data_IF_544683650124
#
_entry.id   IF_544683650124
#
_cell.length_a   1.000
_cell.length_b   1.000
_cell.length_c   1.000
_cell.angle_alpha   90.00
_cell.angle_beta   90.00
_cell.angle_gamma   90.00
#
_symmetry.space_group_name_H-M   'P 1'
#
loop_
_entity.id
_entity.type
_entity.pdbx_description
1 polymer ?
#
# COMPACT_ATOMS: atom_id res chain seq x y z
N UNK A 1 38.04 -42.09 23.45
CA UNK A 1 38.32 -41.27 22.74
C UNK A 1 37.42 -41.64 21.22
N UNK A 2 36.52 -40.89 20.98
CA UNK A 2 35.67 -40.96 19.97
C UNK A 2 36.33 -40.56 18.60
N UNK A 3 35.56 -41.81 17.33
CA UNK A 3 36.17 -41.94 16.19
C UNK A 3 36.02 -41.20 15.14
N UNK A 4 36.91 -40.36 15.03
CA UNK A 4 37.28 -38.82 14.39
C UNK A 4 36.00 -38.68 12.86
N UNK A 5 35.97 -40.00 12.45
CA UNK A 5 35.10 -40.69 11.53
C UNK A 5 33.48 -39.99 12.03
N UNK A 6 33.43 -40.87 12.81
CA UNK A 6 32.00 -41.00 13.74
C UNK A 6 31.80 -38.88 13.74
N UNK A 7 32.46 -38.47 14.42
CA UNK A 7 32.53 -36.83 14.37
C UNK A 7 32.06 -36.48 13.26
N UNK A 8 32.87 -36.80 11.89
CA UNK A 8 32.59 -35.78 10.66
C UNK A 8 31.21 -36.78 10.01
N UNK A 9 30.65 -37.69 10.34
CA UNK A 9 29.59 -37.67 9.98
C UNK A 9 28.33 -37.25 10.77
N UNK A 10 28.35 -36.75 12.30
CA UNK A 10 28.01 -36.28 12.95
C UNK A 10 27.65 -34.96 12.34
N UNK A 11 28.48 -33.91 12.33
CA UNK A 11 28.98 -32.79 11.77
C UNK A 11 28.11 -32.12 10.20
N UNK A 12 28.12 -33.31 9.45
CA UNK A 12 27.53 -33.88 8.13
C UNK A 12 25.83 -33.72 7.99
N UNK A 13 25.54 -34.33 9.44
CA UNK A 13 24.27 -34.82 9.58
C UNK A 13 22.92 -33.53 9.85
N UNK A 14 24.41 -32.24 10.59
CA UNK A 14 23.42 -30.94 11.19
C UNK A 14 23.35 -29.84 9.75
N UNK A 15 23.19 -29.89 8.32
CA UNK A 15 22.35 -29.36 7.20
C UNK A 15 21.27 -29.43 7.77
N UNK A 16 20.24 -28.88 8.34
CA UNK A 16 18.74 -28.85 8.09
C UNK A 16 18.83 -27.70 6.86
N UNK A 17 17.99 -29.06 5.76
CA UNK A 17 17.64 -27.91 4.23
C UNK A 17 16.69 -27.49 4.97
N UNK A 18 16.58 -26.33 5.32
CA UNK A 18 15.22 -25.79 5.47
C UNK A 18 14.68 -25.20 4.03
N UNK A 19 13.63 -25.61 3.86
CA UNK A 19 13.20 -25.48 2.08
C UNK A 19 11.71 -24.75 2.73
N UNK A 20 12.00 -23.57 1.91
CA UNK A 20 10.35 -22.90 2.03
C UNK A 20 9.80 -23.13 1.04
N UNK A 21 8.42 -22.76 0.47
CA UNK A 21 7.60 -23.08 -0.44
C UNK A 21 7.45 -21.33 -0.74
N UNK A 22 7.76 -21.35 -2.10
CA UNK A 22 7.46 -20.16 -2.63
C UNK A 22 6.61 -20.28 -3.30
N UNK A 23 5.10 -19.09 -2.99
CA UNK A 23 3.93 -19.12 -3.61
C UNK A 23 4.05 -18.54 -4.90
N UNK A 24 4.67 -17.14 -4.74
CA UNK A 24 4.96 -15.65 -5.44
C UNK A 24 6.05 -15.18 -5.18
N UNK A 25 6.46 -15.12 -6.32
CA UNK A 25 7.76 -14.51 -6.23
C UNK A 25 7.63 -13.23 -7.28
N UNK A 26 8.31 -11.76 -7.53
CA UNK A 26 8.20 -11.27 -8.41
C UNK A 26 9.47 -10.23 -8.38
N UNK A 27 10.33 -10.00 -9.37
CA UNK A 27 10.91 -9.25 -9.93
C UNK A 27 11.28 -8.22 -11.10
N UNK A 28 10.18 -8.09 -11.34
CA UNK A 28 10.12 -7.21 -12.46
C UNK A 28 10.67 -7.44 -13.90
N UNK A 29 11.62 -8.83 -13.88
CA UNK A 29 11.94 -9.28 -14.95
C UNK A 29 11.15 -8.76 -16.49
N UNK A 30 11.67 -8.78 -17.69
CA UNK A 30 11.06 -8.83 -18.63
C UNK A 30 10.06 -9.38 -19.13
N UNK A 31 8.78 -9.29 -19.49
CA UNK A 31 7.65 -9.72 -19.41
C UNK A 31 7.00 -9.82 -18.49
N UNK A 32 6.72 -9.46 -17.35
CA UNK A 32 6.25 -9.03 -16.27
C UNK A 32 4.96 -8.52 -16.51
N UNK A 33 4.67 -7.71 -17.75
CA UNK A 33 3.10 -7.00 -17.98
C UNK A 33 2.13 -8.62 -18.50
N UNK A 34 2.55 -9.58 -18.97
CA UNK A 34 1.73 -11.23 -18.71
C UNK A 34 1.29 -11.89 -17.73
N UNK A 35 2.32 -11.39 -16.21
CA UNK A 35 1.72 -11.52 -14.83
C UNK A 35 0.49 -10.79 -14.32
N UNK A 36 1.01 -9.33 -14.62
CA UNK A 36 0.31 -8.56 -14.26
C UNK A 36 -0.87 -7.84 -14.91
N UNK A 37 -2.70 -7.82 -14.63
CA UNK A 37 -3.44 -6.98 -15.05
C UNK A 37 -3.71 -5.67 -14.09
N UNK A 38 -3.75 -5.18 -14.88
CA UNK A 38 -4.12 -3.53 -14.67
C UNK A 38 -5.89 -3.34 -14.30
N UNK A 39 -5.90 -2.98 -13.34
CA UNK A 39 -7.65 -2.80 -13.58
C UNK A 39 -8.11 -1.61 -13.88
N UNK A 40 -9.41 -1.84 -14.33
CA UNK A 40 -10.46 -0.72 -14.88
C UNK A 40 -11.01 0.25 -14.31
N UNK A 41 -10.70 -0.27 -12.81
CA UNK A 41 -11.26 0.85 -11.83
C UNK A 41 -11.04 1.93 -11.84
N UNK A 42 -11.76 3.21 -11.40
CA UNK A 42 -11.47 4.74 -11.68
C UNK A 42 -11.01 5.22 -12.98
N UNK A 43 -11.11 4.35 -14.22
CA UNK A 43 -10.76 4.60 -15.39
C UNK A 43 -12.02 5.54 -16.04
N UNK A 44 -13.11 5.14 -15.76
CA UNK A 44 -14.29 6.07 -16.74
C UNK A 44 -14.47 7.57 -16.05
N UNK A 45 -13.94 7.52 -14.51
CA UNK A 45 -13.52 9.16 -14.20
C UNK A 45 -12.44 9.68 -14.54
N UNK A 46 -11.55 9.31 -15.31
CA UNK A 46 -10.18 9.66 -15.78
C UNK A 46 -9.28 9.76 -14.60
N UNK A 47 -9.53 9.02 -13.50
CA UNK A 47 -8.69 9.31 -12.09
C UNK A 47 -7.50 7.89 -11.70
N UNK A 48 -7.85 7.19 -12.93
CA UNK A 48 -6.73 5.76 -13.15
C UNK A 48 -5.27 6.72 -13.28
N UNK A 49 -4.39 6.06 -12.51
CA UNK A 49 -2.93 6.38 -13.11
C UNK A 49 -2.28 5.00 -13.94
N UNK A 50 -1.18 5.85 -14.60
CA UNK A 50 -0.33 5.17 -15.16
C UNK A 50 0.92 4.31 -14.47
N UNK A 51 1.20 3.39 -14.17
CA UNK A 51 2.31 2.47 -14.21
C UNK A 51 3.43 2.53 -15.04
N UNK A 52 4.69 2.61 -14.81
CA UNK A 52 5.54 3.03 -15.12
C UNK A 52 6.88 1.13 -15.13
N UNK A 53 7.68 1.04 -15.75
CA UNK A 53 8.64 -0.10 -15.33
C UNK A 53 9.64 0.44 -15.11
N UNK A 54 10.50 0.84 -14.08
CA UNK A 54 11.81 1.40 -14.26
C UNK A 54 12.62 1.38 -12.90
N UNK A 55 14.10 1.29 -13.04
CA UNK A 55 14.51 1.67 -11.28
C UNK A 55 14.18 2.89 -10.87
N UNK A 56 13.82 3.96 -11.29
CA UNK A 56 13.63 5.28 -10.85
C UNK A 56 15.00 6.06 -11.35
N UNK A 57 14.96 7.75 -10.83
CA UNK A 57 16.16 8.36 -11.70
C UNK A 57 17.62 8.30 -10.95
N UNK A 58 17.64 7.28 -9.87
CA UNK A 58 18.52 7.09 -8.80
C UNK A 58 18.49 5.41 -8.49
N UNK A 59 19.51 5.16 -8.49
CA UNK A 59 19.38 3.25 -8.41
C UNK A 59 20.63 3.05 -7.98
N UNK A 60 20.70 1.68 -7.14
CA UNK A 60 21.84 1.09 -6.69
C UNK A 60 22.04 0.06 -8.00
N UNK A 61 21.51 -0.51 -8.61
CA UNK A 61 21.94 -1.39 -9.96
C UNK A 61 20.78 -0.92 -10.92
N UNK A 62 20.77 -0.50 -11.98
CA UNK A 62 19.84 0.29 -12.83
C UNK A 62 19.14 -0.89 -13.45
N UNK A 63 19.09 -2.55 -13.45
CA UNK A 63 18.36 -3.52 -13.34
C UNK A 63 16.96 -4.07 -12.43
N UNK A 64 17.46 -3.53 -11.13
CA UNK A 64 16.23 -3.79 -10.25
C UNK A 64 15.43 -2.33 -10.23
N UNK A 65 14.47 -2.75 -11.16
CA UNK A 65 13.28 -2.27 -11.72
C UNK A 65 12.06 -3.04 -10.86
N UNK A 66 11.15 -2.06 -10.54
CA UNK A 66 9.97 -2.40 -10.53
C UNK A 66 8.93 -1.45 -11.36
N UNK A 67 7.60 -1.78 -10.48
CA UNK A 67 6.29 -0.47 -10.93
C UNK A 67 6.53 0.28 -10.32
N UNK A 68 6.33 1.55 -10.87
CA UNK A 68 6.03 2.60 -9.99
C UNK A 68 4.85 3.32 -10.55
N UNK A 69 4.26 4.28 -9.59
CA UNK A 69 3.42 5.33 -10.10
C UNK A 69 3.60 6.80 -10.64
N UNK A 70 3.07 6.55 -11.90
CA UNK A 70 3.92 8.17 -12.93
C UNK A 70 3.09 9.12 -12.58
N UNK A 71 1.73 9.33 -12.18
CA UNK A 71 0.92 10.72 -12.02
C UNK A 71 0.40 10.72 -11.08
N UNK A 72 0.90 12.80 -10.43
CA UNK A 72 0.65 12.51 -9.01
C UNK A 72 -1.37 12.47 -8.95
N UNK A 73 -1.94 12.53 -7.34
CA UNK A 73 -3.53 12.49 -7.31
C UNK A 73 -3.91 11.94 -7.89
N UNK A 74 -4.18 10.17 -8.27
CA UNK A 74 -4.53 9.07 -8.99
C UNK A 74 -4.23 7.79 -7.94
N UNK A 75 -5.55 7.61 -8.54
CA UNK A 75 -6.03 5.67 -8.06
C UNK A 75 -5.10 4.71 -8.28
N UNK A 76 -4.15 3.77 -8.09
CA UNK A 76 -3.45 2.98 -8.78
C UNK A 76 -4.11 1.39 -8.52
N UNK A 77 -4.27 1.09 -8.92
CA UNK A 77 -5.04 -1.10 -8.86
C UNK A 77 -4.09 -1.67 -9.70
N UNK A 78 -3.24 -2.48 -9.36
CA UNK A 78 -2.99 -3.84 -10.28
C UNK A 78 -2.94 -4.78 -9.40
N UNK A 79 -2.70 -6.03 -10.23
CA UNK A 79 -2.87 -7.25 -9.40
C UNK A 79 -2.56 -8.53 -9.71
N UNK A 80 -1.54 -9.17 -9.92
CA UNK A 80 -1.22 -10.56 -10.12
C UNK A 80 -1.64 -11.82 -9.54
N UNK A 81 -1.94 -12.87 -10.69
CA UNK A 81 -2.26 -13.77 -9.93
C UNK A 81 -1.39 -15.00 -9.35
N UNK A 82 -1.67 -15.86 -8.50
CA UNK A 82 -0.46 -17.07 -8.68
C UNK A 82 -1.36 -18.04 -8.09
N UNK A 83 -1.01 -19.23 -7.79
CA UNK A 83 -1.59 -20.59 -7.91
C UNK A 83 -2.36 -20.47 -6.03
N UNK A 84 -3.35 -20.69 -6.04
CA UNK A 84 -4.31 -20.86 -4.47
C UNK A 84 -3.40 -21.69 -3.60
N UNK A 85 -3.19 -20.95 -2.22
CA UNK A 85 -2.94 -21.74 -1.07
C UNK A 85 -3.44 -21.94 -0.33
N UNK A 86 -2.97 -22.33 0.93
CA UNK A 86 -3.85 -22.20 2.70
C UNK A 86 -2.17 -22.16 3.15
N UNK A 87 -2.72 -21.05 4.21
CA UNK A 87 -1.48 -20.97 4.96
C UNK A 87 -1.66 -22.03 6.53
N UNK A 88 -2.96 -22.52 6.30
CA UNK A 88 -3.44 -23.63 7.84
C UNK A 88 -1.97 -24.50 8.30
N UNK A 89 -1.72 -24.65 9.24
CA UNK A 89 -0.78 -25.17 10.81
C UNK A 89 0.61 -24.79 10.05
N UNK A 90 0.83 -23.75 9.22
CA UNK A 90 1.77 -22.86 8.70
C UNK A 90 2.37 -21.63 8.69
N UNK A 91 3.75 -20.81 8.64
CA UNK A 91 3.62 -19.72 8.71
C UNK A 91 3.94 -19.59 7.49
N UNK A 92 3.09 -18.22 7.42
CA UNK A 92 3.14 -17.40 5.99
C UNK A 92 4.33 -15.95 5.98
N UNK A 93 5.12 -15.46 5.40
CA UNK A 93 5.90 -14.66 5.16
C UNK A 93 5.06 -13.86 3.77
N UNK A 94 5.00 -12.74 4.28
CA UNK A 94 4.60 -11.83 2.91
C UNK A 94 5.39 -10.47 2.73
N UNK A 95 6.33 -10.66 2.40
CA UNK A 95 7.26 -9.69 2.20
C UNK A 95 7.11 -8.69 0.60
N UNK A 96 7.81 -7.62 0.50
CA UNK A 96 7.85 -6.81 -0.68
C UNK A 96 8.92 -5.75 -0.57
N UNK A 97 9.30 -4.80 -1.16
CA UNK A 97 10.15 -3.65 -0.95
C UNK A 97 8.96 -2.27 -1.86
N UNK A 98 9.39 -0.96 -0.70
CA UNK A 98 8.88 -0.03 -1.29
C UNK A 98 10.06 1.18 -1.44
N UNK A 99 10.24 2.35 -1.95
CA UNK A 99 10.81 3.41 -2.39
C UNK A 99 9.99 4.59 -2.89
N UNK A 100 10.06 5.58 -1.79
CA UNK A 100 9.46 6.49 -2.17
C UNK A 100 10.19 7.43 -2.47
N UNK A 101 10.31 7.72 -3.72
CA UNK A 101 11.74 8.10 -4.59
C UNK A 101 11.22 9.78 -4.37
N UNK A 102 10.03 10.26 -4.99
CA UNK A 102 9.12 11.17 -4.52
C UNK A 102 9.33 12.16 -3.37
N UNK A 103 9.82 12.17 -2.38
CA UNK A 103 9.40 12.28 -1.11
C UNK A 103 7.79 12.85 -1.06
N UNK A 104 6.89 11.33 -0.82
CA UNK A 104 5.89 11.31 -0.63
C UNK A 104 5.05 12.75 0.45
N UNK A 105 4.25 13.16 0.18
CA UNK A 105 3.66 13.26 1.38
C UNK A 105 2.12 13.14 2.21
N UNK A 106 1.36 12.40 0.70
CA UNK A 106 0.32 11.33 0.73
C UNK A 106 0.26 10.35 -0.14
N UNK A 107 0.18 9.01 0.15
CA UNK A 107 0.11 8.19 -0.55
C UNK A 107 0.00 6.67 0.50
N UNK A 108 -0.04 5.93 0.10
CA UNK A 108 -0.49 4.28 0.22
C UNK A 108 1.01 3.98 -0.64
N UNK A 109 1.60 2.90 0.38
CA UNK A 109 2.51 2.33 -0.12
C UNK A 109 1.87 0.24 -0.09
N UNK A 110 0.72 0.06 0.26
CA UNK A 110 0.80 -1.65 0.78
C UNK A 110 0.14 -2.20 -0.27
N UNK A 111 0.71 -3.61 0.04
CA UNK A 111 -0.08 -4.61 -0.51
C UNK A 111 -1.54 -5.60 -0.03
N UNK A 112 -2.35 -5.64 -0.92
CA UNK A 112 -3.03 -6.55 -0.80
C UNK A 112 -3.44 -7.92 -0.76
N UNK A 113 -3.50 -8.98 -0.22
CA UNK A 113 -3.52 -10.64 -0.43
C UNK A 113 -4.82 -10.55 -0.61
N UNK A 114 -4.93 -11.34 -1.87
CA UNK A 114 -6.56 -11.42 -2.36
C UNK A 114 -7.32 -12.47 -1.85
N UNK A 115 -8.42 -12.81 -1.63
CA UNK A 115 -8.88 -13.81 -1.53
C UNK A 115 -10.13 -14.35 -2.53
N UNK A 116 -10.17 -15.97 -2.49
CA UNK A 116 -10.84 -16.40 -3.59
C UNK A 116 -10.69 -15.83 -5.25
N UNK A 117 -11.99 -15.90 -6.15
CA UNK A 117 -11.84 -15.52 -7.33
C UNK A 117 -12.42 -14.27 -7.27
N UNK A 118 -10.77 -13.35 -7.85
CA UNK A 118 -11.46 -12.30 -8.26
C UNK A 118 -11.15 -11.97 -9.71
N UNK A 119 -12.17 -10.78 -9.72
CA UNK A 119 -12.15 -9.98 -11.16
C UNK A 119 -11.27 -9.24 -11.08
N UNK A 120 -9.76 -9.54 -11.49
CA UNK A 120 -8.89 -8.45 -11.64
C UNK A 120 -9.09 -7.24 -12.40
N UNK A 121 -10.18 -7.09 -13.10
CA UNK A 121 -10.41 -5.90 -13.95
C UNK A 121 -11.29 -4.76 -13.55
N UNK A 122 -11.79 -5.40 -12.59
CA UNK A 122 -12.67 -4.47 -11.04
C UNK A 122 -11.80 -4.34 -9.92
N UNK A 123 -10.28 -4.78 -9.75
CA UNK A 123 -10.23 -4.67 -8.46
C UNK A 123 -9.87 -3.20 -8.02
N UNK A 124 -10.12 -2.62 -6.53
CA UNK A 124 -10.09 -1.55 -6.36
C UNK A 124 -9.94 -1.46 -4.80
N UNK A 125 -10.38 -0.29 -4.01
CA UNK A 125 -10.66 0.23 -2.49
C UNK A 125 -11.17 -0.63 -1.94
N UNK A 126 -12.43 -1.18 -2.10
CA UNK A 126 -13.34 -2.26 -1.86
C UNK A 126 -13.27 -3.47 -1.86
N UNK A 127 -12.44 -3.90 -2.99
CA UNK A 127 -12.51 -5.72 -3.02
C UNK A 127 -11.62 -5.95 -1.74
N UNK A 128 -12.07 -7.04 -1.65
CA UNK A 128 -12.61 -7.71 -0.41
C UNK A 128 -10.61 -8.65 -0.54
N UNK A 129 -9.94 -8.74 0.73
CA UNK A 129 -8.46 -8.97 0.87
C UNK A 129 -8.49 -10.02 2.32
N UNK A 130 -7.72 -11.01 2.04
CA UNK A 130 -7.54 -11.71 3.32
C UNK A 130 -6.71 -11.16 4.62
N UNK A 131 -5.38 -9.95 3.56
CA UNK A 131 -4.40 -9.27 4.38
C UNK A 131 -4.47 -8.09 3.91
N UNK A 132 -3.85 -7.07 4.11
CA UNK A 132 -3.64 -5.46 3.92
C UNK A 132 -2.24 -4.81 4.75
N UNK A 133 -0.90 -4.94 4.00
CA UNK A 133 0.29 -4.72 4.84
C UNK A 133 1.03 -3.98 3.92
N UNK A 134 1.50 -2.75 4.67
CA UNK A 134 2.19 -1.94 4.23
C UNK A 134 2.84 -0.52 4.43
N UNK A 135 3.67 -0.17 4.05
CA UNK A 135 3.66 1.72 4.45
C UNK A 135 2.52 2.50 3.92
N UNK A 136 1.82 3.36 4.71
CA UNK A 136 0.84 4.50 4.62
C UNK A 136 1.29 5.80 5.02
N UNK A 137 1.94 6.46 4.19
CA UNK A 137 2.21 8.09 5.01
C UNK A 137 1.00 8.92 4.25
N UNK A 138 0.40 9.96 5.29
CA UNK A 138 -0.21 10.87 4.86
C UNK A 138 -0.33 11.97 5.51
N UNK A 139 0.67 13.24 5.12
CA UNK A 139 0.77 14.29 6.06
C UNK A 139 1.87 14.12 7.26
N UNK A 140 1.28 14.83 8.25
CA UNK A 140 1.82 14.14 9.73
C UNK A 140 1.32 13.30 10.73
N UNK A 141 -0.13 13.38 10.64
CA UNK A 141 -0.77 12.14 11.24
C UNK A 141 -0.61 10.72 11.13
N UNK A 142 -0.13 10.35 9.69
CA UNK A 142 -0.06 9.13 9.48
C UNK A 142 0.67 8.82 8.84
N UNK A 143 2.11 8.26 9.73
CA UNK A 143 3.18 7.38 9.54
C UNK A 143 3.41 5.77 9.89
N UNK A 144 2.72 5.13 9.19
CA UNK A 144 2.79 3.82 9.75
C UNK A 144 2.36 3.17 8.84
N UNK A 145 2.71 1.66 8.90
CA UNK A 145 2.38 0.00 8.81
C UNK A 145 1.09 -0.47 8.94
N UNK A 146 0.43 -0.34 7.58
CA UNK A 146 -0.63 -1.61 7.90
C UNK A 146 -0.13 -2.84 8.18
N UNK A 147 -1.51 -3.70 9.01
CA UNK A 147 -1.45 -4.76 8.93
C UNK A 147 -2.15 -5.25 9.75
N UNK A 148 -3.76 -5.78 8.64
CA UNK A 148 -5.11 -5.73 8.75
C UNK A 148 -5.27 -7.23 7.99
N UNK A 149 -5.75 -7.71 8.73
CA UNK A 149 -6.44 -9.33 8.52
C UNK A 149 -8.01 -9.11 8.60
N UNK A 150 -8.27 -9.95 7.51
CA UNK A 150 -9.80 -9.96 7.22
C UNK A 150 -10.44 -11.24 7.95
N UNK A 151 -11.13 -11.57 8.94
CA UNK A 151 -12.07 -12.73 9.65
C UNK A 151 -13.44 -11.93 9.54
N UNK A 152 -14.01 -13.07 8.82
CA UNK A 152 -15.69 -13.08 8.76
C UNK A 152 -16.08 -12.04 8.22
N UNK A 153 -15.35 -11.39 7.15
CA UNK A 153 -15.83 -10.00 6.19
C UNK A 153 -15.33 -8.65 7.37
N UNK A 154 -14.85 -8.82 8.51
CA UNK A 154 -14.20 -7.64 8.78
C UNK A 154 -13.15 -7.54 9.07
N UNK A 155 -12.93 -6.23 8.58
CA UNK A 155 -11.00 -5.73 8.98
C UNK A 155 -10.91 -5.79 10.26
N UNK A 156 -9.81 -6.27 10.87
CA UNK A 156 -9.25 -6.60 12.29
C UNK A 156 -7.99 -5.51 11.99
N UNK A 157 -7.44 -4.25 12.24
CA UNK A 157 -6.04 -3.94 12.76
C UNK A 157 -5.46 -4.69 13.31
N UNK A 158 -4.27 -4.87 13.61
CA UNK A 158 -3.27 -4.97 14.50
C UNK A 158 -3.05 -3.76 15.76
N UNK A 159 -3.07 -4.29 16.49
CA UNK A 159 -3.50 -3.16 17.90
C UNK A 159 -2.15 -2.17 18.39
N UNK A 160 -0.98 -2.81 17.10
CA UNK A 160 0.35 -1.89 18.03
C UNK A 160 0.50 -1.07 16.83
N UNK A 161 0.74 0.14 16.83
CA UNK A 161 1.33 1.45 15.60
C UNK A 161 2.99 0.73 15.61
N UNK A 162 3.33 0.52 14.11
CA UNK A 162 4.15 0.55 13.93
C UNK A 162 4.88 1.63 12.56
N UNK A 163 5.85 2.55 13.21
CA UNK A 163 6.15 3.50 12.02
C UNK A 163 6.27 3.18 11.20
N UNK A 164 6.63 3.72 9.93
CA UNK A 164 6.67 3.45 8.40
C UNK A 164 8.34 4.12 8.14
N UNK A 165 9.08 3.61 7.35
CA UNK A 165 10.39 4.67 7.08
C UNK A 165 9.67 5.39 6.04
N UNK A 166 10.47 7.13 5.77
CA UNK A 166 9.89 8.34 5.05
C UNK A 166 10.99 9.00 4.63
N UNK A 167 12.12 8.14 4.22
CA UNK A 167 12.93 9.13 3.31
C UNK A 167 12.72 8.46 2.12
N UNK A 168 13.78 8.64 1.14
CA UNK A 168 13.21 8.43 0.03
C UNK A 168 14.51 7.10 -0.58
N UNK A 169 14.66 6.16 0.11
CA UNK A 169 15.69 5.19 0.23
C UNK A 169 14.73 3.83 0.17
N UNK A 170 15.24 2.63 -0.50
CA UNK A 170 14.61 1.19 -0.97
C UNK A 170 14.47 0.95 0.51
N UNK A 171 13.22 0.67 1.17
CA UNK A 171 12.89 -0.38 2.09
C UNK A 171 12.24 -1.66 2.10
N UNK A 172 12.45 -2.30 2.62
CA UNK A 172 11.79 -3.86 2.71
C UNK A 172 11.00 -4.06 4.13
N UNK A 173 9.91 -4.46 3.60
CA UNK A 173 8.07 -5.01 4.41
C UNK A 173 8.44 -6.11 4.67
N UNK A 174 8.33 -6.77 5.88
CA UNK A 174 8.06 -7.92 6.16
C UNK A 174 6.92 -8.56 7.14
N UNK A 175 5.99 -8.64 6.97
CA UNK A 175 5.03 -9.72 7.51
C UNK A 175 4.75 -11.24 8.26
N UNK A 176 4.99 -11.35 9.24
CA UNK A 176 5.68 -13.18 9.15
C UNK A 176 4.06 -13.09 10.42
N UNK A 177 3.42 -14.80 9.44
CA UNK A 177 2.02 -14.90 10.41
C UNK A 177 2.00 -16.23 10.79
N UNK A 178 2.06 -16.86 11.98
CA UNK A 178 2.74 -18.01 12.73
C UNK A 178 1.54 -19.02 12.87
N UNK A 179 1.19 -20.27 13.27
CA UNK A 179 -0.22 -21.09 13.27
C UNK A 179 -0.08 -21.17 14.94
N UNK A 180 0.58 -20.13 15.89
CA UNK A 180 0.40 -20.46 16.89
C UNK A 180 -0.49 -19.20 17.41
N UNK A 181 -1.09 -18.07 16.29
CA UNK A 181 -1.45 -16.91 16.61
C UNK A 181 -1.05 -15.60 16.78
N UNK A 182 0.32 -15.88 16.90
CA UNK A 182 1.65 -14.79 16.58
C UNK A 182 1.75 -14.33 15.51
N UNK A 183 2.43 -13.10 15.14
CA UNK A 183 3.27 -12.03 13.88
C UNK A 183 4.74 -11.27 14.37
N UNK A 184 5.23 -11.26 13.34
CA UNK A 184 6.17 -10.59 13.56
C UNK A 184 5.80 -9.61 12.58
N UNK A 185 6.30 -8.34 12.66
CA UNK A 185 6.71 -6.86 11.75
C UNK A 185 7.88 -6.73 11.44
N UNK A 186 8.71 -6.82 9.90
CA UNK A 186 10.11 -6.45 10.13
C UNK A 186 10.14 -5.37 8.93
N UNK A 187 11.11 -4.43 9.30
CA UNK A 187 11.57 -3.47 8.41
C UNK A 187 13.18 -3.07 7.97
N UNK A 188 13.31 -3.25 7.01
CA UNK A 188 14.68 -3.63 6.37
C UNK A 188 15.30 -5.29 7.19
N UNK A 189 14.64 -5.76 7.19
CA UNK A 189 15.21 -7.31 8.24
C UNK A 189 15.65 -6.85 9.66
N UNK A 190 15.53 -5.09 10.22
CA UNK A 190 15.71 -4.77 11.34
C UNK A 190 14.56 -5.68 12.27
N UNK A 191 15.08 -5.92 13.72
CA UNK A 191 14.36 -6.54 14.45
C UNK A 191 12.98 -5.56 14.76
N UNK A 192 12.05 -5.44 15.31
CA UNK A 192 11.12 -5.29 16.36
C UNK A 192 10.38 -6.53 16.92
N UNK A 193 11.22 -7.55 17.06
CA UNK A 193 10.54 -9.27 17.47
C UNK A 193 10.49 -9.55 18.87
N UNK A 194 9.42 -8.95 19.09
CA UNK A 194 8.63 -9.27 20.22
C UNK A 194 7.67 -10.08 19.24
N UNK A 195 7.36 -11.33 19.27
CA UNK A 195 5.69 -12.12 18.37
C UNK A 195 4.77 -11.59 19.43
N UNK A 196 4.21 -10.94 18.59
CA UNK A 196 2.95 -10.45 19.38
C UNK A 196 1.01 -11.15 19.24
N UNK A 197 1.03 -11.08 19.78
CA UNK A 197 -0.71 -11.89 19.54
C UNK A 197 -1.16 -11.25 18.76
N UNK A 198 -2.18 -12.13 17.78
CA UNK A 198 -2.87 -11.31 16.56
C UNK A 198 -3.97 -11.31 17.61
N UNK A 199 -4.81 -10.16 16.61
CA UNK A 199 -6.39 -9.27 17.49
C UNK A 199 -7.13 -10.70 17.71
N UNK A 200 -7.58 -11.06 18.77
CA UNK A 200 -8.99 -12.03 18.96
C UNK A 200 -10.18 -11.59 17.89
N UNK A 201 -10.43 -12.15 17.54
CA UNK A 201 -12.06 -11.62 16.79
C UNK A 201 -12.97 -12.13 17.51
N UNK A 202 -13.21 -12.64 18.75
CA UNK A 202 -13.87 -12.68 19.69
C UNK A 202 -14.37 -12.10 20.54
N UNK A 203 -12.90 -11.14 20.97
CA UNK A 203 -13.14 -10.41 21.59
C UNK A 203 -13.85 -9.27 21.72
N UNK A 204 -14.80 -8.59 22.50
CA UNK A 204 -15.62 -7.87 23.28
C UNK A 204 -14.42 -6.59 22.12
N UNK A 205 -15.20 -5.77 21.59
CA UNK A 205 -14.93 -4.26 20.99
C UNK A 205 -14.98 -3.74 22.60
N UNK A 206 -14.09 -3.21 23.06
CA UNK A 206 -13.90 -2.33 23.95
C UNK A 206 -13.78 -0.86 23.59
N UNK A 207 -15.39 -0.40 23.96
CA UNK A 207 -15.22 1.05 23.26
C UNK A 207 -14.35 2.12 23.82
N UNK A 208 -13.61 2.38 22.62
CA UNK A 208 -12.20 3.22 23.18
C UNK A 208 -12.02 3.98 21.31
N UNK A 209 -11.93 5.44 21.50
CA UNK A 209 -12.29 6.26 20.63
C UNK A 209 -11.30 5.94 19.26
N UNK A 210 -11.67 6.42 18.38
CA UNK A 210 -11.08 6.44 16.79
C UNK A 210 -10.54 5.49 15.77
N UNK A 211 -11.80 5.48 15.14
CA UNK A 211 -11.82 4.85 13.52
C UNK A 211 -13.25 5.71 13.21
N UNK A 212 -12.73 7.12 12.92
CA UNK A 212 -13.24 8.03 11.60
C UNK A 212 -12.33 7.67 10.63
N UNK A 213 -13.02 6.62 10.05
CA UNK A 213 -12.92 6.76 8.45
C UNK A 213 -13.23 7.80 7.90
N UNK A 214 -11.92 8.92 7.22
CA UNK A 214 -12.16 9.57 6.40
C UNK A 214 -12.17 9.05 4.57
N UNK A 215 -13.35 8.18 4.48
CA UNK A 215 -13.95 8.45 3.20
C UNK A 215 -14.09 9.65 2.84
N UNK A 216 -13.00 10.77 2.09
CA UNK A 216 -13.64 12.14 1.62
C UNK A 216 -14.58 11.88 0.79
N UNK A 217 -15.70 12.07 0.67
CA UNK A 217 -17.12 12.15 -0.24
C UNK A 217 -16.85 13.49 -0.12
N UNK A 218 -16.54 13.87 -1.62
CA UNK A 218 -16.06 14.79 -2.58
C UNK A 218 -17.49 15.94 -2.46
N UNK A 219 -17.93 16.54 -2.17
CA UNK A 219 -18.95 17.60 -2.17
C UNK A 219 -18.70 18.33 -3.27
N UNK A 220 -19.71 17.93 -4.52
CA UNK A 220 -19.87 19.27 -5.41
C UNK A 220 -20.94 19.77 -5.08
N UNK A 221 -19.88 20.91 -5.47
CA UNK A 221 -20.12 22.78 -5.89
C UNK A 221 -20.70 22.57 -7.00
N UNK A 222 -22.36 22.49 -6.60
CA UNK A 222 -23.17 22.67 -7.60
C UNK A 222 -23.72 24.51 -7.39
N UNK A 223 -23.77 24.91 -8.58
CA UNK A 223 -24.32 26.17 -8.94
C UNK A 223 -25.65 26.55 -8.35
N UNK A 224 -25.55 27.22 -7.84
CA UNK A 224 -27.25 28.57 -7.83
C UNK A 224 -27.12 30.00 -8.07
N UNK A 225 -27.02 30.01 -9.09
CA UNK A 225 -27.65 31.95 -9.14
C UNK A 225 -28.72 31.90 -8.09
N UNK A 226 -29.08 32.90 -7.48
CA UNK A 226 -30.15 33.94 -7.48
C UNK A 226 -29.57 35.15 -7.45
N UNK A 227 -30.52 35.99 -8.61
CA UNK A 227 -30.83 37.47 -8.89
C UNK A 227 -31.76 37.79 -8.00
N UNK A 228 -31.66 38.62 -6.45
CA UNK A 228 -32.76 39.38 -6.46
C UNK A 228 -32.18 40.86 -6.27
N UNK A 229 -32.50 42.08 -6.95
CA UNK A 229 -32.10 43.22 -6.74
C UNK A 229 -32.86 44.54 -5.77
N UNK A 230 -31.66 45.22 -5.42
CA UNK A 230 -32.66 46.53 -4.84
C UNK A 230 -32.16 47.60 -5.47
N UNK A 231 -32.57 48.63 -5.47
CA UNK A 231 -31.92 49.93 -6.55
C UNK A 231 -31.78 51.32 -5.67
N UNK A 232 -31.44 51.76 -6.14
CA UNK A 232 -30.98 53.69 -5.98
C UNK A 232 -29.43 54.27 -5.51
N UNK A 233 -28.70 54.06 -6.43
CA UNK A 233 -28.64 55.90 -6.20
C UNK A 233 -27.58 56.36 -7.97
N UNK A 234 -28.45 57.20 -8.18
CA UNK A 234 -28.36 58.00 -9.29
C UNK A 234 -27.13 59.47 -9.14
N UNK A 235 -25.57 59.34 -10.04
CA UNK A 235 -25.35 60.77 -10.65
C UNK A 235 -24.62 60.21 -11.49
N UNK A 236 -25.37 60.69 -12.78
CA UNK A 236 -24.45 61.00 -13.95
C UNK A 236 -24.19 62.58 -13.77
N UNK A 237 -22.73 62.30 -14.75
CA UNK A 237 -21.94 63.77 -14.92
C UNK A 237 -21.59 63.71 -16.36
N UNK A 238 -21.10 63.15 -17.35
CA UNK A 238 -20.37 64.46 -18.54
C UNK A 238 -19.06 64.29 -18.55
N UNK A 239 -18.42 63.38 -20.22
CA UNK A 239 -18.15 64.32 -20.95
C UNK A 239 -16.62 63.76 -21.29
N UNK A 240 -16.81 63.63 -22.53
CA UNK A 240 -15.44 63.63 -23.76
C UNK A 240 -14.29 63.79 -23.52
N UNK A 241 -13.21 62.96 -23.81
CA UNK A 241 -12.19 63.73 -24.77
C UNK A 241 -11.18 62.40 -24.91
N UNK A 242 -10.83 62.37 -25.85
CA UNK A 242 -9.75 62.16 -26.61
C UNK A 242 -8.33 61.46 -25.96
N UNK A 243 -7.69 60.97 -26.93
CA UNK A 243 -6.18 61.02 -27.38
C UNK A 243 -4.57 59.75 -26.91
N UNK A 244 -4.63 58.77 -27.19
CA UNK A 244 -3.43 58.73 -28.17
C UNK A 244 -2.36 58.19 -26.76
N UNK A 245 -1.58 56.59 -26.73
CA UNK A 245 -0.61 56.14 -26.99
C UNK A 245 0.49 57.27 -26.22
N UNK A 246 0.91 56.56 -24.78
CA UNK A 246 3.26 56.10 -25.06
C UNK A 246 3.35 55.72 -23.83
N UNK A 247 4.11 54.44 -24.36
CA UNK A 247 5.40 53.53 -23.94
C UNK A 247 4.75 52.65 -22.74
#
# INVERSE_FOLDING_TARGET
MANPKLLSLILFSLFAITSAKVFFEERFEDGWENRWVVSDWKKDENTAGVWNHTSGKWNGDPNDKGIQTSEDYRFYAISAEFPEFSNKDQTLVFQFSVKHEQKLDCGGGYMKLLSGEVDQKKFGGDTSYSIMFGPDICGYSTKKVHAILNYNETNHLIKKEVPCETDQLSHVYTFIIRPDATYSILIDNGYDDIPKELPDPDAKKEAGEDAAGSDAEDEDEGETSDVEGEDSDAETKDKDGDDEELH
#
